data_IF_202475144802
#
_entry.id   IF_202475144802
#
_cell.length_a   1.000
_cell.length_b   1.000
_cell.length_c   1.000
_cell.angle_alpha   90.00
_cell.angle_beta   90.00
_cell.angle_gamma   90.00
#
_symmetry.space_group_name_H-M   'P 1'
#
loop_
_entity.id
_entity.type
_entity.pdbx_description
1 polymer ?
#
# COMPACT_ATOMS: atom_id res chain seq x y z
N UNK A 1 0.79 -6.67 10.84
CA UNK A 1 -0.36 -6.60 10.38
C UNK A 1 -0.13 -7.32 8.87
N UNK A 2 -0.94 -8.04 8.67
CA UNK A 2 -1.82 -8.62 7.52
C UNK A 2 -2.86 -8.35 6.89
N UNK A 3 -2.79 -8.74 5.55
CA UNK A 3 -4.44 -8.05 4.78
C UNK A 3 -4.51 -9.04 3.45
N UNK A 4 -5.87 -9.25 3.67
CA UNK A 4 -5.91 -10.19 2.37
C UNK A 4 -7.22 -9.92 1.98
N UNK A 5 -7.46 -9.83 0.78
CA UNK A 5 -8.67 -9.49 -0.06
C UNK A 5 -9.03 -10.26 -1.26
N UNK A 6 -9.77 -11.17 -1.46
CA UNK A 6 -9.95 -11.98 -2.58
C UNK A 6 -11.33 -11.44 -3.42
N UNK A 7 -11.42 -10.86 -4.41
CA UNK A 7 -12.34 -10.64 -5.44
C UNK A 7 -11.92 -11.53 -6.59
N UNK A 8 -12.88 -12.80 -7.03
CA UNK A 8 -12.89 -13.49 -8.73
C UNK A 8 -12.96 -12.55 -9.38
N UNK A 9 -12.91 -12.16 -10.62
CA UNK A 9 -13.12 -11.78 -11.58
C UNK A 9 -12.55 -12.23 -12.90
N UNK A 10 -13.62 -12.99 -13.77
CA UNK A 10 -13.57 -13.16 -15.22
C UNK A 10 -12.98 -12.03 -16.28
N UNK A 11 -11.96 -12.15 -16.65
CA UNK A 11 -11.62 -11.39 -17.60
C UNK A 11 -12.13 -11.26 -18.69
N UNK A 12 -12.84 -10.19 -19.28
CA UNK A 12 -14.07 -10.80 -20.46
C UNK A 12 -12.80 -10.52 -21.83
N UNK A 13 -12.82 -11.48 -22.84
CA UNK A 13 -12.05 -11.57 -23.73
C UNK A 13 -12.16 -10.07 -24.84
N UNK A 14 -13.17 -9.49 -24.52
CA UNK A 14 -13.17 -8.25 -25.63
C UNK A 14 -13.32 -6.79 -24.46
N UNK A 15 -12.98 -6.50 -23.34
CA UNK A 15 -12.96 -5.56 -22.81
C UNK A 15 -12.20 -4.91 -22.96
N UNK A 16 -11.91 -3.20 -23.26
CA UNK A 16 -11.65 -2.24 -23.42
C UNK A 16 -10.44 -1.93 -22.13
N UNK A 17 -9.08 -1.83 -22.04
CA UNK A 17 -8.65 -1.83 -20.72
C UNK A 17 -8.74 -0.55 -19.51
N UNK A 18 -9.37 0.16 -19.74
CA UNK A 18 -9.71 1.56 -19.48
C UNK A 18 -11.08 1.26 -18.63
N UNK A 19 -12.41 0.51 -19.00
CA UNK A 19 -13.49 -0.30 -18.37
C UNK A 19 -13.09 -1.13 -16.82
N UNK A 20 -12.12 -1.95 -17.23
CA UNK A 20 -11.50 -2.61 -15.96
C UNK A 20 -10.68 -2.72 -15.61
N UNK A 21 -9.95 -1.01 -15.39
CA UNK A 21 -9.23 -0.70 -14.35
C UNK A 21 -10.79 0.12 -13.69
N UNK A 22 -11.66 0.79 -14.18
CA UNK A 22 -12.70 1.07 -13.40
C UNK A 22 -12.97 0.00 -12.70
N UNK A 23 -13.16 -0.95 -12.47
CA UNK A 23 -13.66 -2.62 -12.38
C UNK A 23 -12.58 -2.54 -10.75
N UNK A 24 -11.61 -1.96 -10.49
CA UNK A 24 -10.36 -2.19 -9.90
C UNK A 24 -11.05 -1.31 -8.65
N UNK A 25 -11.43 -2.24 -6.96
CA UNK A 25 -12.39 -1.79 -6.54
C UNK A 25 -11.29 -1.19 -5.23
N UNK A 26 -9.93 -1.25 -5.09
CA UNK A 26 -9.50 -1.17 -4.25
C UNK A 26 -7.77 -0.51 -4.76
N UNK A 27 -7.97 1.16 -4.01
CA UNK A 27 -7.05 1.38 -3.89
C UNK A 27 -5.98 1.33 -3.29
N UNK A 28 -4.29 1.28 -4.11
CA UNK A 28 -2.93 1.00 -3.11
C UNK A 28 -2.17 2.17 -2.52
N UNK A 29 -1.86 2.24 -1.66
CA UNK A 29 -0.39 3.56 -1.82
C UNK A 29 -1.06 4.33 -0.86
N UNK A 30 -0.34 5.29 -0.49
CA UNK A 30 -0.17 6.47 0.88
C UNK A 30 0.09 5.93 2.12
N UNK A 31 0.28 6.85 2.41
CA UNK A 31 0.14 7.15 4.41
C UNK A 31 -1.07 7.44 4.36
N UNK A 32 -2.22 7.32 4.83
CA UNK A 32 -3.45 7.68 5.28
C UNK A 32 -3.29 7.55 6.79
N UNK A 33 -3.56 9.48 7.12
CA UNK A 33 -3.92 9.59 8.28
C UNK A 33 -5.26 9.03 8.68
N UNK A 34 -6.18 9.29 7.84
CA UNK A 34 -7.58 8.52 8.08
C UNK A 34 -7.72 7.98 6.99
N UNK A 35 -8.04 6.88 7.53
CA UNK A 35 -8.54 5.47 6.78
C UNK A 35 -10.03 5.83 5.66
N UNK A 36 -9.55 5.56 4.69
CA UNK A 36 -10.56 5.39 3.65
C UNK A 36 -11.42 4.19 3.34
N UNK A 37 -12.61 3.92 2.94
CA UNK A 37 -13.33 3.28 1.91
C UNK A 37 -12.02 2.52 1.27
N UNK A 38 -12.17 1.02 1.26
CA UNK A 38 -11.43 0.37 -0.18
C UNK A 38 -9.83 1.26 -0.17
N UNK A 39 -9.36 1.67 0.33
CA UNK A 39 -7.66 2.88 0.23
C UNK A 39 -7.30 1.49 1.30
N UNK A 40 -5.96 0.64 0.68
CA UNK A 40 -5.00 0.68 1.57
C UNK A 40 -3.74 1.16 1.82
N UNK A 41 -3.28 1.30 2.77
CA UNK A 41 -2.00 1.82 2.88
C UNK A 41 -0.87 1.05 2.41
N UNK A 42 0.19 1.43 1.51
CA UNK A 42 1.06 0.92 1.14
C UNK A 42 2.99 1.89 1.29
N UNK A 43 3.24 1.98 2.06
CA UNK A 43 4.22 3.17 2.14
C UNK A 43 5.51 3.01 0.55
N UNK A 44 5.47 4.16 0.60
CA UNK A 44 6.61 4.67 -0.49
C UNK A 44 5.80 4.72 -1.92
N UNK A 45 4.59 4.45 -2.18
CA UNK A 45 3.67 4.98 -2.79
C UNK A 45 2.54 5.88 -2.21
N UNK A 46 2.03 6.91 -3.49
CA UNK A 46 1.32 7.65 -3.31
C UNK A 46 -0.04 7.27 -3.34
N UNK A 47 -1.12 8.24 -2.62
CA UNK A 47 -2.50 7.76 -2.32
C UNK A 47 -3.23 7.36 -3.65
N UNK A 48 -3.57 6.23 -4.06
CA UNK A 48 -4.21 5.53 -5.02
C UNK A 48 -3.63 5.66 -6.29
N UNK A 49 -1.80 5.87 -5.65
CA UNK A 49 -1.33 5.37 -7.18
C UNK A 49 -1.15 3.91 -7.53
N UNK A 50 -1.43 3.39 -7.14
CA UNK A 50 -2.02 1.50 -7.91
C UNK A 50 -3.62 1.35 -7.36
N UNK A 51 -3.83 0.39 -8.68
CA UNK A 51 -5.48 -0.16 -7.78
C UNK A 51 -5.47 -1.51 -8.27
N UNK A 52 -6.32 -2.40 -7.43
CA UNK A 52 -6.20 -3.72 -7.51
C UNK A 52 -7.25 -4.40 -7.60
N UNK A 53 -7.88 -5.29 -7.70
CA UNK A 53 -9.07 -6.30 -8.04
C UNK A 53 -8.55 -7.42 -6.11
N UNK A 54 -7.34 -7.65 -6.68
CA UNK A 54 -7.29 -8.67 -5.29
C UNK A 54 -6.01 -8.36 -4.77
N UNK A 55 -5.77 -8.68 -3.63
CA UNK A 55 -4.24 -8.17 -2.85
C UNK A 55 -4.04 -8.87 -1.38
N UNK A 56 -2.75 -9.70 -1.37
CA UNK A 56 -2.72 -9.65 0.07
C UNK A 56 -1.40 -9.30 0.34
N UNK A 57 -1.41 -8.75 1.51
CA UNK A 57 -0.15 -7.61 2.19
C UNK A 57 0.16 -8.33 3.30
N UNK A 58 1.76 -8.01 3.81
CA UNK A 58 2.03 -8.22 5.28
C UNK A 58 2.78 -7.08 5.30
N UNK A 59 2.66 -6.53 6.75
CA UNK A 59 3.79 -5.45 6.96
C UNK A 59 4.84 -6.27 7.82
N UNK A 60 6.15 -5.95 8.00
CA UNK A 60 6.70 -5.75 9.54
C UNK A 60 7.31 -4.56 9.70
N UNK A 61 7.17 -4.20 11.15
CA UNK A 61 7.62 -3.02 11.43
C UNK A 61 8.22 -3.15 12.75
N UNK A 62 9.68 -2.75 13.21
CA UNK A 62 9.79 -2.68 14.74
C UNK A 62 10.05 -1.35 14.89
N UNK A 63 9.19 -0.60 16.55
CA UNK A 63 9.71 0.26 16.72
C UNK A 63 10.71 0.46 17.91
N UNK A 64 11.31 1.65 18.04
CA UNK A 64 12.78 1.88 18.77
C UNK A 64 12.60 3.52 19.25
N UNK A 65 12.11 3.52 20.46
CA UNK A 65 12.38 4.65 21.27
C UNK A 65 13.86 5.28 21.53
N UNK A 66 14.87 5.75 20.80
CA UNK A 66 16.03 6.00 21.07
C UNK A 66 16.46 7.45 21.67
N UNK A 67 15.44 8.26 21.97
CA UNK A 67 15.59 9.63 22.75
C UNK A 67 13.91 9.46 22.81
N UNK A 68 13.97 10.05 24.12
CA UNK A 68 12.31 11.03 24.83
C UNK A 68 11.31 11.55 23.48
N UNK A 69 10.81 10.98 23.32
CA UNK A 69 9.44 11.76 22.15
C UNK A 69 9.99 11.21 20.68
N UNK A 70 11.11 10.56 20.71
CA UNK A 70 11.67 10.51 18.85
C UNK A 70 11.44 8.97 18.71
N UNK A 71 11.14 8.75 18.04
CA UNK A 71 10.63 7.09 17.50
C UNK A 71 10.96 6.69 16.18
N UNK A 72 11.64 5.38 15.87
CA UNK A 72 12.27 5.35 14.49
C UNK A 72 11.36 3.93 14.34
N UNK A 73 10.86 4.13 13.39
CA UNK A 73 9.94 2.67 12.72
C UNK A 73 10.76 2.01 11.62
N UNK A 74 11.95 1.72 11.60
CA UNK A 74 12.07 0.52 9.90
C UNK A 74 10.88 -0.33 9.84
N UNK A 75 10.68 -0.74 8.33
CA UNK A 75 9.59 -0.95 8.43
C UNK A 75 9.73 -2.22 6.84
N UNK A 76 9.34 -3.18 6.46
CA UNK A 76 9.09 -3.88 5.28
C UNK A 76 7.99 -4.25 4.96
N UNK A 77 7.46 -3.70 3.68
CA UNK A 77 6.29 -4.67 3.34
C UNK A 77 6.51 -5.27 2.10
N UNK A 78 5.53 -6.23 2.29
CA UNK A 78 5.52 -7.14 0.72
C UNK A 78 3.85 -7.23 0.66
N UNK A 79 3.20 -7.26 -0.59
CA UNK A 79 2.04 -7.29 -1.05
C UNK A 79 1.99 -8.03 -1.91
N UNK A 80 1.40 -9.22 -2.66
CA UNK A 80 0.90 -9.69 -4.23
C UNK A 80 -0.62 -8.93 -4.46
N UNK A 81 -0.53 -8.31 -5.48
CA UNK A 81 -1.50 -6.99 -5.99
C UNK A 81 -1.98 -7.70 -7.61
N UNK A 82 -3.35 -7.91 -7.80
CA UNK A 82 -3.54 -8.69 -9.14
C UNK A 82 -5.38 -7.74 -9.68
N UNK A 83 -4.74 -8.70 -10.88
CA UNK A 83 -6.47 -8.45 -11.33
C UNK A 83 -6.84 -10.14 -11.87
N UNK A 84 -7.74 -10.65 -12.46
CA UNK A 84 -8.13 -11.79 -12.78
C UNK A 84 -8.52 -12.84 -11.67
N UNK A 85 -8.64 -14.12 -12.37
CA UNK A 85 -8.95 -15.06 -11.52
C UNK A 85 -8.02 -15.38 -10.46
N UNK A 86 -8.57 -16.31 -9.59
CA UNK A 86 -7.87 -16.92 -8.44
C UNK A 86 -6.60 -17.57 -8.88
N UNK A 87 -6.75 -18.50 -9.81
CA UNK A 87 -6.03 -19.40 -10.17
C UNK A 87 -4.47 -18.91 -10.68
N UNK A 88 -4.36 -18.07 -11.86
CA UNK A 88 -3.97 -16.50 -12.20
C UNK A 88 -2.98 -15.79 -11.22
N UNK A 89 -4.14 -15.57 -10.39
CA UNK A 89 -3.52 -14.78 -9.22
C UNK A 89 -2.08 -15.89 -8.51
N UNK A 90 -2.57 -16.92 -8.20
CA UNK A 90 -1.34 -17.93 -7.75
C UNK A 90 -0.30 -17.84 -8.40
N UNK A 91 -0.68 -18.14 -9.95
CA UNK A 91 0.81 -18.69 -10.78
C UNK A 91 1.82 -17.30 -10.78
N UNK A 92 1.66 -16.45 -10.31
CA UNK A 92 1.98 -14.98 -10.44
C UNK A 92 2.54 -13.95 -9.34
N UNK A 93 1.59 -14.74 -8.29
CA UNK A 93 1.53 -13.68 -6.76
C UNK A 93 3.17 -13.37 -6.48
N UNK A 94 4.08 -14.05 -6.73
CA UNK A 94 5.24 -14.42 -6.30
C UNK A 94 5.85 -13.46 -7.46
N UNK A 95 5.94 -13.26 -8.40
CA UNK A 95 6.49 -12.55 -9.37
C UNK A 95 6.81 -11.39 -9.43
N UNK A 96 7.66 -10.16 -9.30
CA UNK A 96 8.00 -9.23 -9.98
C UNK A 96 7.65 -8.86 -11.35
N UNK A 97 6.31 -8.29 -11.63
CA UNK A 97 6.12 -7.17 -12.62
C UNK A 97 5.63 -6.08 -12.73
N UNK A 98 6.54 -5.33 -13.59
CA UNK A 98 6.85 -3.87 -13.57
C UNK A 98 5.36 -3.05 -14.54
N UNK A 99 5.16 -3.81 -15.40
CA UNK A 99 4.07 -3.73 -16.37
C UNK A 99 2.62 -4.15 -15.94
N UNK A 100 2.58 -4.89 -14.84
CA UNK A 100 1.29 -5.59 -14.26
C UNK A 100 0.05 -4.70 -14.30
N UNK A 101 -0.35 -3.49 -14.13
CA UNK A 101 -1.16 -2.46 -14.31
C UNK A 101 -1.57 -2.59 -15.83
N UNK A 102 -0.84 -2.78 -16.49
CA UNK A 102 -0.85 -2.27 -18.20
C UNK A 102 -1.74 -3.56 -18.54
N UNK A 103 -1.16 -4.90 -18.35
CA UNK A 103 -1.44 -5.61 -18.86
C UNK A 103 -2.89 -6.70 -17.82
N UNK A 104 -3.27 -5.85 -16.63
CA UNK A 104 -3.87 -6.61 -16.10
C UNK A 104 -3.95 -7.82 -15.01
N UNK A 105 -2.57 -8.23 -15.12
CA UNK A 105 -1.90 -9.22 -13.98
C UNK A 105 -1.20 -8.87 -13.20
N UNK A 106 -0.85 -9.99 -12.39
CA UNK A 106 -0.37 -10.05 -11.18
C UNK A 106 1.21 -9.49 -10.88
N UNK A 107 1.66 -9.10 -9.79
CA UNK A 107 2.84 -8.78 -9.22
C UNK A 107 2.90 -8.67 -7.96
N UNK A 108 4.51 -9.22 -7.29
CA UNK A 108 5.33 -9.02 -6.35
C UNK A 108 5.24 -7.22 -5.71
N UNK A 109 5.01 -6.77 -5.19
CA UNK A 109 5.07 -5.54 -4.46
C UNK A 109 6.25 -5.38 -2.88
N UNK A 110 7.41 -4.81 -3.07
CA UNK A 110 8.12 -5.25 -2.48
C UNK A 110 8.13 -3.23 -2.09
N UNK A 111 7.96 -3.11 -0.43
CA UNK A 111 8.78 -1.24 0.00
C UNK A 111 9.49 -1.83 1.11
N UNK A 112 10.69 -1.35 1.59
CA UNK A 112 11.54 -0.90 2.54
C UNK A 112 11.63 0.26 2.37
N UNK A 113 11.63 0.58 4.08
CA UNK A 113 11.87 2.20 4.66
C UNK A 113 11.90 1.98 6.09
N UNK A 114 11.55 3.37 6.54
CA UNK A 114 11.99 3.74 8.35
C UNK A 114 11.13 4.99 8.08
N UNK A 115 10.00 5.85 8.96
CA UNK A 115 9.55 6.88 9.58
C UNK A 115 10.40 6.80 11.00
N UNK A 116 11.00 8.53 11.20
CA UNK A 116 11.03 9.25 12.07
C UNK A 116 9.99 9.52 12.24
N UNK A 117 9.40 9.60 14.24
CA UNK A 117 8.59 10.16 14.44
C UNK A 117 8.90 11.18 15.42
N UNK A 118 8.87 12.21 15.83
CA UNK A 118 8.61 13.54 17.11
C UNK A 118 7.17 13.53 17.49
N UNK A 119 6.92 13.33 18.48
CA UNK A 119 5.56 13.33 19.46
C UNK A 119 5.80 15.13 19.95
N UNK A 120 5.44 15.77 19.37
CA UNK A 120 5.24 17.45 19.38
C UNK A 120 4.25 17.91 20.22
N UNK A 121 4.39 19.13 20.48
CA UNK A 121 2.63 19.52 21.42
C UNK A 121 1.72 20.04 20.09
N UNK A 122 2.10 20.04 19.22
CA UNK A 122 0.91 19.94 18.06
C UNK A 122 0.73 19.04 17.69
N UNK A 123 0.80 17.69 18.09
CA UNK A 123 0.70 16.05 17.41
C UNK A 123 2.05 15.58 16.74
N UNK A 124 1.80 14.08 16.44
CA UNK A 124 3.23 13.29 16.24
C UNK A 124 3.48 14.30 14.62
N UNK A 125 4.76 14.70 15.04
CA UNK A 125 5.65 15.13 13.56
C UNK A 125 6.18 13.50 12.62
N UNK A 126 5.94 13.29 11.51
CA UNK A 126 6.28 12.14 10.94
C UNK A 126 7.39 12.40 9.46
N UNK A 127 8.10 11.63 9.88
CA UNK A 127 9.35 11.64 7.99
C UNK A 127 9.39 10.33 7.91
N UNK A 128 8.60 10.36 6.69
CA UNK A 128 8.84 9.03 6.21
C UNK A 128 9.96 8.29 4.90
N UNK A 129 10.69 7.72 4.92
CA UNK A 129 11.46 7.52 3.62
C UNK A 129 11.04 6.18 3.04
N UNK A 130 10.92 5.86 2.40
CA UNK A 130 10.70 3.93 1.19
C UNK A 130 10.68 4.16 0.23
N UNK A 131 11.56 3.21 -0.30
CA UNK A 131 12.05 2.14 -1.82
C UNK A 131 10.84 1.43 -1.95
N UNK A 132 10.46 1.29 -3.11
CA UNK A 132 9.37 0.36 -3.51
C UNK A 132 10.19 -0.14 -5.40
N UNK A 133 9.90 -1.58 -5.36
CA UNK A 133 10.44 -2.57 -5.97
C UNK A 133 9.60 -1.80 -7.89
N UNK A 134 8.54 -1.38 -7.49
CA UNK A 134 7.89 -1.49 -8.97
C UNK A 134 8.32 -0.27 -9.77
N UNK A 135 8.52 0.44 -8.73
CA UNK A 135 8.80 1.71 -9.45
C UNK A 135 10.40 2.65 -9.07
N UNK A 136 11.12 1.45 -8.45
CA UNK A 136 12.26 1.59 -8.34
C UNK A 136 12.88 3.01 -8.10
N UNK A 137 12.35 3.81 -6.68
CA UNK A 137 12.54 4.61 -6.34
C UNK A 137 12.40 5.12 -5.14
N UNK A 138 12.67 5.89 -4.28
CA UNK A 138 13.37 6.40 -2.87
C UNK A 138 12.06 7.58 -3.09
N UNK A 139 10.93 7.52 -2.38
CA UNK A 139 10.29 8.90 -1.60
C UNK A 139 10.26 8.91 -0.25
N UNK A 140 10.32 10.62 -0.29
CA UNK A 140 9.80 10.74 1.06
C UNK A 140 8.56 11.62 1.60
N UNK A 141 7.98 11.26 2.98
CA UNK A 141 6.82 11.81 3.00
C UNK A 141 6.94 12.53 4.42
N UNK A 142 6.57 13.78 4.14
CA UNK A 142 6.19 14.39 5.79
C UNK A 142 4.89 14.45 6.09
N UNK A 143 4.58 14.59 7.58
CA UNK A 143 3.01 14.55 7.65
C UNK A 143 2.77 15.50 9.46
N UNK A 144 1.99 15.95 9.82
CA UNK A 144 1.81 16.79 10.77
C UNK A 144 0.58 16.89 11.32
N UNK A 145 0.12 15.70 12.05
CA UNK A 145 -1.11 16.64 13.04
C UNK A 145 -1.56 15.56 13.75
N UNK A 146 -2.77 15.39 14.20
CA UNK A 146 -3.95 14.47 14.89
C UNK A 146 -5.17 13.93 14.15
N UNK A 147 -5.04 12.93 14.44
CA UNK A 147 -6.52 12.04 13.85
C UNK A 147 -7.77 12.24 15.31
N UNK A 148 -8.56 13.07 14.80
CA UNK A 148 -9.70 13.30 15.31
C UNK A 148 -10.55 12.47 15.03
N UNK A 149 -10.92 11.22 16.23
CA UNK A 149 -12.26 10.25 15.56
C UNK A 149 -12.94 10.77 16.35
N UNK A 150 -13.69 11.29 16.50
CA UNK A 150 -15.25 11.76 17.03
C UNK A 150 -15.54 10.51 16.89
N UNK A 151 -16.05 9.79 17.56
CA UNK A 151 -17.59 8.60 17.81
C UNK A 151 -18.35 9.55 18.24
N UNK A 152 -19.42 9.82 17.37
CA UNK A 152 -20.36 10.03 17.98
C UNK A 152 -21.38 8.73 17.97
N UNK A 153 -21.73 8.51 19.09
CA UNK A 153 -22.94 7.69 19.95
C UNK A 153 -24.17 8.31 19.26
#
# INVERSE_FOLDING_TARGET
TGSFIFQDQVKPEDVDFSEYAYAAKYNIGGNLLIPKKDSYVFPGLYEGELNASQFLKLNLGMQFNPLNKIYITPNFNIASVGFGTFNDYLDEAFTPNNDWQKHLDTSLLMSAGATISYNSFIGPVNFDMSWVNDINKVRLFFSVGFVFNPSFR
#
